data_IF_912074978873
#
_entry.id   IF_912074978873
#
_cell.length_a   1.000
_cell.length_b   1.000
_cell.length_c   1.000
_cell.angle_alpha   90.00
_cell.angle_beta   90.00
_cell.angle_gamma   90.00
#
_symmetry.space_group_name_H-M   'P 1'
#
loop_
_entity.id
_entity.type
_entity.pdbx_description
1 polymer ?
#
# COMPACT_ATOMS: atom_id res chain seq x y z
N UNK A 1 -7.78 -14.43 -7.52
CA UNK A 1 -6.67 -14.62 -6.54
C UNK A 1 -7.10 -14.86 -5.06
N UNK A 2 -6.06 -15.53 -4.38
CA UNK A 2 -6.26 -15.89 -3.35
C UNK A 2 -5.10 -15.27 -2.56
N UNK A 3 -6.15 -14.06 -2.03
CA UNK A 3 -5.34 -13.26 -0.85
C UNK A 3 -5.19 -14.00 0.80
N UNK A 4 -3.98 -13.91 1.14
CA UNK A 4 -3.70 -15.16 2.44
C UNK A 4 -3.70 -13.56 3.75
N UNK A 5 -4.87 -13.51 4.25
CA UNK A 5 -5.00 -12.59 5.36
C UNK A 5 -4.62 -13.42 7.05
N UNK A 6 -4.36 -14.62 6.63
CA UNK A 6 -3.93 -15.75 8.09
C UNK A 6 -2.54 -15.52 8.12
N UNK A 7 -1.59 -14.96 7.34
CA UNK A 7 0.02 -14.64 7.31
C UNK A 7 0.19 -13.91 8.52
N UNK A 8 0.68 -14.13 9.32
CA UNK A 8 1.58 -13.08 10.82
C UNK A 8 2.74 -12.35 9.91
N UNK A 9 2.97 -11.26 9.57
CA UNK A 9 3.69 -10.78 9.03
C UNK A 9 4.58 -9.80 10.42
N UNK A 10 5.72 -10.45 10.58
CA UNK A 10 6.51 -9.91 11.54
C UNK A 10 7.04 -8.46 11.33
N UNK A 11 6.79 -7.17 11.20
CA UNK A 11 7.08 -5.76 11.18
C UNK A 11 7.96 -5.11 11.65
N UNK A 12 8.22 -5.72 13.09
CA UNK A 12 9.19 -5.24 14.02
C UNK A 12 10.30 -4.73 13.47
N UNK A 13 11.19 -5.44 12.28
CA UNK A 13 12.51 -5.32 11.91
C UNK A 13 12.19 -4.44 10.31
N UNK A 14 10.92 -4.05 10.57
CA UNK A 14 10.53 -2.75 9.44
C UNK A 14 10.65 -0.99 9.61
N UNK A 15 10.50 -0.54 9.14
CA UNK A 15 10.59 0.86 8.82
C UNK A 15 8.74 1.55 9.24
N UNK A 16 7.86 0.12 10.17
CA UNK A 16 7.13 0.18 10.28
C UNK A 16 6.71 1.06 11.47
N UNK A 17 6.18 2.39 11.63
CA UNK A 17 6.03 3.75 12.45
C UNK A 17 5.20 2.98 14.00
N UNK A 18 4.19 2.24 13.67
CA UNK A 18 3.32 1.19 13.97
C UNK A 18 3.85 -0.14 15.29
N UNK A 19 5.13 -0.27 14.97
CA UNK A 19 5.20 -1.01 15.25
C UNK A 19 6.43 -0.64 16.25
N UNK A 20 7.47 0.31 15.50
CA UNK A 20 9.10 0.88 16.06
C UNK A 20 8.00 1.50 17.59
N UNK A 21 6.89 2.42 17.68
CA UNK A 21 6.96 2.94 18.48
C UNK A 21 7.03 2.24 19.76
N UNK A 22 6.91 1.02 19.66
CA UNK A 22 6.98 0.48 21.39
C UNK A 22 8.18 -0.41 21.32
N UNK A 23 9.15 -0.53 20.42
CA UNK A 23 10.22 -1.45 20.24
C UNK A 23 10.77 -1.54 21.70
N UNK A 24 10.99 -2.69 22.16
CA UNK A 24 12.01 -3.20 23.01
C UNK A 24 10.77 -3.01 24.54
N UNK A 25 9.10 -3.27 24.52
CA UNK A 25 8.39 -3.30 25.02
C UNK A 25 7.43 -4.03 24.88
N UNK A 26 6.74 -5.12 25.56
CA UNK A 26 5.78 -6.20 25.86
C UNK A 26 4.43 -4.94 25.30
N UNK A 27 4.22 -4.86 24.23
CA UNK A 27 2.60 -3.92 23.96
C UNK A 27 2.48 -4.49 22.21
N UNK A 28 1.39 -4.84 22.14
CA UNK A 28 0.58 -5.16 20.94
C UNK A 28 0.20 -3.39 20.45
N UNK A 29 0.72 -2.92 19.26
CA UNK A 29 0.53 -1.99 18.53
C UNK A 29 -0.90 -2.40 17.87
N UNK A 30 -2.11 -1.83 18.37
CA UNK A 30 -3.66 -1.39 17.79
C UNK A 30 -4.13 -0.23 17.85
N UNK A 31 -3.37 0.36 17.84
CA UNK A 31 -4.09 2.28 17.41
C UNK A 31 -3.61 3.27 16.49
N UNK A 32 -3.05 2.85 15.47
CA UNK A 32 -3.07 3.43 14.20
C UNK A 32 -3.21 2.88 12.89
N UNK A 33 -4.08 3.80 12.28
CA UNK A 33 -4.64 2.86 10.74
C UNK A 33 -3.97 2.57 9.51
N UNK A 34 -2.92 1.44 9.65
CA UNK A 34 -2.25 0.94 9.05
C UNK A 34 -2.39 -0.78 9.20
N UNK A 35 -2.23 -1.50 8.08
CA UNK A 35 -2.54 -3.09 8.47
C UNK A 35 -1.37 -3.88 8.72
N UNK A 36 -1.80 -4.68 9.05
CA UNK A 36 -0.32 -5.77 8.95
C UNK A 36 -0.30 -7.25 8.56
N UNK A 37 -1.05 -7.06 6.50
CA UNK A 37 -0.96 -7.36 5.51
C UNK A 37 -0.44 -7.32 4.46
N UNK A 38 -0.05 -7.87 3.98
CA UNK A 38 0.88 -7.91 2.62
C UNK A 38 0.09 -6.70 1.06
N UNK A 39 0.57 -6.02 0.91
CA UNK A 39 0.11 -5.45 -0.55
C UNK A 39 -0.07 -6.17 -1.31
N UNK A 40 -1.42 -5.96 -2.29
CA UNK A 40 -1.92 -6.76 -3.38
C UNK A 40 -0.65 -6.98 -4.23
N UNK A 41 -0.64 -8.08 -4.90
CA UNK A 41 0.28 -8.54 -5.62
C UNK A 41 0.37 -7.56 -6.99
N UNK A 42 -0.03 -6.90 -7.79
CA UNK A 42 -0.54 -6.21 -8.59
C UNK A 42 0.44 -4.87 -7.83
N UNK A 43 0.37 -4.45 -7.01
CA UNK A 43 0.87 -2.92 -6.55
C UNK A 43 2.21 -3.66 -6.58
N UNK A 44 2.89 -4.29 -6.01
CA UNK A 44 4.41 -5.11 -5.69
C UNK A 44 4.61 -5.26 -7.27
N UNK A 45 3.90 -5.86 -8.09
CA UNK A 45 4.70 -5.64 -9.24
C UNK A 45 5.02 -5.00 -9.80
N UNK A 46 3.70 -3.76 -10.12
CA UNK A 46 3.91 -2.60 -10.40
C UNK A 46 5.47 -2.01 -10.21
N UNK A 47 5.38 -1.91 -8.63
CA UNK A 47 6.78 -0.90 -8.04
C UNK A 47 8.55 -2.23 -8.67
N UNK A 48 7.34 -3.24 -8.68
CA UNK A 48 9.23 -4.37 -9.31
C UNK A 48 9.28 -3.17 -10.64
N UNK A 49 8.64 -3.43 -11.86
CA UNK A 49 8.71 -3.09 -13.08
C UNK A 49 8.99 -1.78 -12.55
N UNK A 50 8.93 -0.54 -11.82
CA UNK A 50 9.14 0.42 -11.77
C UNK A 50 10.83 1.16 -11.49
N UNK A 51 11.02 -0.11 -10.42
CA UNK A 51 12.37 -0.35 -9.79
C UNK A 51 13.59 -0.43 -11.10
N UNK A 52 13.22 -2.04 -11.93
CA UNK A 52 13.46 -2.28 -13.47
C UNK A 52 13.87 -1.36 -14.30
N UNK A 53 12.89 -0.22 -14.53
CA UNK A 53 13.13 0.88 -15.35
C UNK A 53 14.02 1.84 -15.07
N UNK A 54 14.56 1.75 -13.94
CA UNK A 54 15.96 2.32 -13.42
C UNK A 54 16.26 3.91 -13.65
N UNK A 55 15.47 4.34 -14.37
CA UNK A 55 14.97 5.83 -14.49
C UNK A 55 14.27 6.56 -13.60
N UNK A 56 14.38 7.23 -12.44
CA UNK A 56 14.02 7.88 -11.21
C UNK A 56 14.07 9.42 -11.75
N UNK A 57 13.73 10.31 -12.89
CA UNK A 57 14.06 11.38 -13.29
C UNK A 57 12.67 12.13 -13.12
N UNK A 58 12.35 13.17 -12.88
CA UNK A 58 11.49 14.36 -13.27
C UNK A 58 10.16 13.86 -13.98
N UNK A 59 8.76 12.94 -13.51
CA UNK A 59 8.17 12.43 -14.23
C UNK A 59 6.24 13.41 -14.22
N UNK A 60 5.87 13.69 -15.14
CA UNK A 60 4.82 13.99 -14.82
C UNK A 60 3.55 12.97 -14.30
N UNK A 61 2.44 13.58 -13.77
CA UNK A 61 1.60 12.61 -13.71
C UNK A 61 0.49 11.51 -14.53
N UNK A 62 0.69 10.45 -14.67
CA UNK A 62 0.22 9.72 -15.72
C UNK A 62 -1.57 10.21 -16.29
N UNK A 63 -1.62 10.43 -17.30
CA UNK A 63 -3.48 11.05 -17.96
C UNK A 63 -4.16 10.17 -17.20
N UNK A 64 -3.76 8.95 -17.06
CA UNK A 64 -5.35 7.76 -16.57
C UNK A 64 -5.72 7.63 -15.50
N UNK A 65 -4.70 8.35 -14.42
CA UNK A 65 -4.91 8.25 -13.26
C UNK A 65 -6.21 9.14 -12.77
N UNK A 66 -6.59 10.28 -13.28
CA UNK A 66 -7.77 10.93 -12.88
C UNK A 66 -8.84 10.27 -13.85
N UNK A 67 -8.55 9.42 -14.48
CA UNK A 67 -10.09 8.74 -15.65
C UNK A 67 -10.23 7.59 -14.85
N UNK A 68 -9.00 6.62 -14.18
CA UNK A 68 -9.29 5.79 -13.85
C UNK A 68 -10.11 6.28 -11.94
N UNK A 69 -9.99 7.33 -11.30
CA UNK A 69 -10.33 7.78 -10.15
C UNK A 69 -11.45 7.63 -10.09
N UNK A 70 -12.01 8.86 -11.35
CA UNK A 70 -13.44 9.41 -11.80
C UNK A 70 -14.45 7.75 -11.75
N UNK A 71 -13.96 6.80 -12.27
CA UNK A 71 -14.73 5.68 -12.75
C UNK A 71 -15.00 5.44 -12.01
N UNK A 72 -14.08 5.06 -10.62
CA UNK A 72 -13.70 3.97 -9.61
C UNK A 72 -15.21 4.93 -8.58
N UNK A 73 -14.73 6.49 -8.52
CA UNK A 73 -16.01 6.85 -7.96
C UNK A 73 -17.54 6.86 -8.20
N UNK A 74 -17.46 7.03 -9.42
CA UNK A 74 -18.83 6.80 -10.22
C UNK A 74 -19.08 5.04 -9.76
N UNK A 75 -18.55 4.21 -9.99
CA UNK A 75 -18.94 2.53 -9.76
C UNK A 75 -19.29 2.41 -8.83
N UNK A 76 -18.58 3.02 -7.62
CA UNK A 76 -18.33 2.53 -5.85
C UNK A 76 -19.40 3.27 -4.95
N UNK A 77 -19.37 4.59 -5.87
CA UNK A 77 -20.05 5.63 -4.53
C UNK A 77 -21.26 6.50 -5.49
N UNK A 78 -21.21 6.42 -6.58
CA UNK A 78 -22.33 6.92 -7.62
C UNK A 78 -22.04 8.96 -7.31
N UNK A 79 -20.78 8.97 -7.25
CA UNK A 79 -20.04 9.76 -7.04
C UNK A 79 -20.12 10.93 -8.57
N UNK A 80 -20.35 12.19 -8.79
CA UNK A 80 -19.60 12.68 -10.35
C UNK A 80 -18.64 13.67 -10.31
N UNK A 81 -17.71 13.65 -10.09
CA UNK A 81 -16.50 14.16 -9.96
C UNK A 81 -15.81 14.39 -11.05
#
# INVERSE_FOLDING_TARGET
MVFNFDECIDQRHSDSYKWQKYAGRDIIPLWVAATDFRSPPCIIEALHDRVDHGIFSYGAPPTALSDIFIERMRERYQWDV
#
